data_IF_951622647596
#
_entry.id   IF_951622647596
#
_cell.length_a   1.000
_cell.length_b   1.000
_cell.length_c   1.000
_cell.angle_alpha   90.00
_cell.angle_beta   90.00
_cell.angle_gamma   90.00
#
_symmetry.space_group_name_H-M   'P 1'
#
loop_
_entity.id
_entity.type
_entity.pdbx_description
1 polymer ?
#
# COMPACT_ATOMS: atom_id res chain seq x y z
N UNK A 1 -7.13 -1.12 -10.60
CA UNK A 1 -6.99 -1.54 -9.03
C UNK A 1 -8.45 -0.33 -8.44
N UNK A 2 -9.02 -1.05 -7.53
CA UNK A 2 -9.96 -0.25 -6.68
C UNK A 2 -9.44 0.11 -5.44
N UNK A 3 -10.30 1.21 -5.14
CA UNK A 3 -9.73 1.83 -3.63
C UNK A 3 -10.80 2.40 -3.03
N UNK A 4 -10.72 1.41 -1.30
CA UNK A 4 -11.84 1.44 -1.05
C UNK A 4 -11.67 2.94 0.10
N UNK A 5 -12.87 3.32 0.96
CA UNK A 5 -13.03 4.42 1.45
C UNK A 5 -12.29 3.98 2.52
N UNK A 6 -11.62 3.43 3.21
CA UNK A 6 -10.67 2.83 4.13
C UNK A 6 -9.04 3.82 3.73
N UNK A 7 -9.19 3.89 2.80
CA UNK A 7 -7.71 3.71 2.06
C UNK A 7 -6.99 5.46 2.16
N UNK A 8 -8.93 6.59 2.18
CA UNK A 8 -8.52 7.63 2.43
C UNK A 8 -8.41 8.28 3.66
N UNK A 9 -8.07 7.61 4.87
CA UNK A 9 -8.12 8.15 5.64
C UNK A 9 -7.13 9.01 6.06
N UNK A 10 -5.87 8.88 5.22
CA UNK A 10 -4.65 9.45 5.63
C UNK A 10 -4.02 10.68 4.65
N UNK A 11 -5.17 11.29 3.72
CA UNK A 11 -4.77 12.55 3.29
C UNK A 11 -4.13 11.55 1.82
N UNK A 12 -3.93 11.01 1.43
CA UNK A 12 -3.39 10.67 0.07
C UNK A 12 -4.31 10.66 -1.07
N UNK A 13 -4.00 11.20 -2.14
CA UNK A 13 -4.55 11.21 -3.18
C UNK A 13 -4.52 9.87 -4.11
N UNK A 14 -5.91 9.56 -4.77
CA UNK A 14 -6.04 8.36 -5.26
C UNK A 14 -4.90 7.93 -6.32
N UNK A 15 -4.49 9.26 -7.18
CA UNK A 15 -3.41 9.23 -8.26
C UNK A 15 -2.53 8.36 -6.90
N UNK A 16 -1.78 9.23 -6.10
CA UNK A 16 -0.78 8.91 -5.87
C UNK A 16 -0.67 7.17 -5.13
N UNK A 17 -1.85 6.76 -4.61
CA UNK A 17 -2.14 5.22 -4.43
C UNK A 17 -1.63 4.02 -5.11
N UNK A 18 -2.74 4.91 -6.80
CA UNK A 18 -2.51 3.56 -7.49
C UNK A 18 -0.55 4.22 -8.31
N UNK A 19 -0.33 4.98 -8.69
CA UNK A 19 1.36 5.59 -8.60
C UNK A 19 1.70 4.23 -7.59
N UNK A 20 2.04 4.55 -6.33
CA UNK A 20 3.00 3.48 -6.06
C UNK A 20 2.74 2.18 -6.14
N UNK A 21 1.61 1.71 -6.04
CA UNK A 21 0.87 0.37 -6.32
C UNK A 21 1.70 0.17 -7.82
N UNK A 22 1.37 0.68 -8.82
CA UNK A 22 2.45 0.38 -9.89
C UNK A 22 3.23 0.57 -10.08
N UNK A 23 3.99 1.80 -9.41
CA UNK A 23 5.25 1.56 -9.52
C UNK A 23 6.20 0.91 -8.12
N UNK A 24 5.48 -0.10 -7.46
CA UNK A 24 6.09 -0.34 -6.28
C UNK A 24 7.23 -1.29 -6.36
N UNK A 25 7.82 -0.91 -5.35
CA UNK A 25 9.43 -1.38 -5.12
C UNK A 25 9.89 -2.63 -4.55
N UNK A 26 8.76 -2.97 -3.43
CA UNK A 26 8.74 -4.43 -2.36
C UNK A 26 7.36 -4.25 -1.93
N UNK A 27 6.95 -5.78 -1.73
CA UNK A 27 6.08 -6.19 -1.49
C UNK A 27 6.44 -7.31 -0.17
N UNK A 28 6.02 -7.38 0.92
CA UNK A 28 5.94 -8.40 1.69
C UNK A 28 4.39 -9.08 1.92
N UNK A 29 3.97 -10.68 2.39
CA UNK A 29 3.05 -10.79 2.56
C UNK A 29 3.15 -10.77 4.19
N UNK A 30 1.68 -10.97 4.52
CA UNK A 30 1.76 -11.14 5.65
C UNK A 30 0.18 -11.74 6.35
N UNK A 31 -0.13 -12.21 7.24
CA UNK A 31 -1.84 -13.33 7.53
C UNK A 31 -2.13 -11.99 8.38
N UNK A 32 -3.35 -11.64 8.26
CA UNK A 32 -3.99 -10.49 9.76
C UNK A 32 -5.27 -11.16 9.52
N UNK A 33 -6.15 -11.61 11.04
CA UNK A 33 -6.93 -11.96 11.27
C UNK A 33 -7.50 -13.39 10.26
N UNK A 34 -6.53 -14.23 9.57
CA UNK A 34 -6.69 -15.33 8.72
C UNK A 34 -6.45 -15.15 7.75
N UNK A 35 -6.70 -13.76 6.60
CA UNK A 35 -6.48 -13.48 5.46
C UNK A 35 -5.07 -13.07 5.13
N UNK A 36 -4.69 -13.43 4.33
CA UNK A 36 -3.56 -13.26 3.67
C UNK A 36 -3.79 -11.90 3.01
N UNK A 37 -2.61 -10.71 3.08
CA UNK A 37 -2.63 -9.58 2.48
C UNK A 37 -1.01 -9.13 1.99
N UNK A 38 -0.96 -8.46 0.66
CA UNK A 38 -0.09 -7.57 0.81
C UNK A 38 0.24 -6.34 1.11
N UNK A 39 1.71 -6.30 2.04
CA UNK A 39 2.08 -5.01 2.91
C UNK A 39 3.53 -4.41 0.77
N UNK A 40 2.62 -3.36 1.22
CA UNK A 40 3.28 -2.81 -0.49
C UNK A 40 4.04 -1.20 -0.30
N UNK A 41 5.17 -0.96 -0.82
CA UNK A 41 5.88 -0.21 -1.01
C UNK A 41 6.53 0.55 -1.51
N UNK A 42 5.95 1.85 -2.12
CA UNK A 42 5.72 2.54 -3.40
C UNK A 42 6.04 4.65 -3.37
N UNK A 43 6.19 4.82 -4.39
CA UNK A 43 6.86 6.26 -4.46
C UNK A 43 5.42 6.83 -4.95
N UNK A 44 4.75 8.11 -4.35
CA UNK A 44 3.76 8.72 -4.56
C UNK A 44 4.19 9.21 -6.02
N UNK A 45 3.53 10.11 -6.20
CA UNK A 45 4.07 11.23 -7.64
C UNK A 45 5.11 11.81 -7.34
N UNK A 46 5.49 12.74 -6.12
CA UNK A 46 6.26 13.44 -5.89
C UNK A 46 7.36 12.41 -5.18
N UNK A 47 7.43 10.98 -5.09
CA UNK A 47 8.64 10.56 -5.04
C UNK A 47 8.34 10.23 -3.41
N UNK A 48 7.48 10.92 -2.65
CA UNK A 48 7.44 10.23 -1.22
C UNK A 48 6.88 8.90 -0.72
N UNK A 49 7.74 8.15 -0.22
CA UNK A 49 7.25 6.26 -0.11
C UNK A 49 5.85 6.31 0.81
N UNK A 50 5.07 5.68 0.14
CA UNK A 50 3.91 5.13 0.76
C UNK A 50 3.94 3.75 0.92
N UNK A 51 3.36 2.78 2.32
CA UNK A 51 2.80 1.56 2.39
C UNK A 51 1.25 1.55 2.29
N UNK A 52 0.93 0.53 1.45
CA UNK A 52 -0.30 -0.03 1.25
C UNK A 52 -0.82 -0.92 1.26
N UNK A 53 -1.90 -1.67 1.70
CA UNK A 53 -2.10 -2.76 2.27
C UNK A 53 -3.58 -3.05 1.06
N UNK A 54 -3.19 -4.56 0.63
CA UNK A 54 -3.78 -4.83 -0.96
C UNK A 54 -3.84 -6.58 -0.20
N UNK A 55 -5.43 -7.12 0.22
CA UNK A 55 -6.01 -8.14 0.26
C UNK A 55 -5.52 -9.33 -1.08
N UNK A 56 -5.10 -10.31 -0.88
CA UNK A 56 -5.10 -11.06 -1.64
C UNK A 56 -6.27 -11.46 -2.20
N UNK A 57 -7.27 -11.74 -1.73
CA UNK A 57 -8.86 -11.85 -2.31
C UNK A 57 -9.41 -11.05 -3.37
N UNK A 58 -9.72 -11.56 -4.19
CA UNK A 58 -10.53 -11.09 -5.05
C UNK A 58 -12.06 -10.31 -4.69
N UNK A 59 -12.43 -9.06 -5.13
CA UNK A 59 -11.70 -7.94 -5.92
C UNK A 59 -10.30 -7.52 -5.62
N UNK A 60 -9.12 -7.20 -6.48
CA UNK A 60 -8.04 -6.69 -6.26
C UNK A 60 -8.20 -4.84 -5.82
N UNK A 61 -7.69 -4.72 -4.74
CA UNK A 61 -8.29 -3.62 -3.55
C UNK A 61 -7.20 -2.72 -2.99
N UNK A 62 -6.78 -1.74 -2.79
CA UNK A 62 -6.48 -0.63 -1.89
C UNK A 62 -7.37 -0.95 -0.55
N UNK A 63 -7.03 -1.57 0.91
CA UNK A 63 -7.64 -0.90 1.64
C UNK A 63 -7.15 -0.34 2.59
N UNK A 64 -5.72 0.68 2.77
CA UNK A 64 -5.07 1.11 3.68
C UNK A 64 -4.10 1.95 2.60
N UNK A 65 -3.92 2.73 2.83
CA UNK A 65 -2.17 4.12 2.34
C UNK A 65 -2.66 4.89 3.55
N UNK A 66 -0.74 4.88 3.60
CA UNK A 66 0.01 5.65 4.80
C UNK A 66 1.42 6.61 4.27
N UNK A 67 1.88 7.75 4.92
CA UNK A 67 3.34 7.44 4.32
C UNK A 67 3.94 5.87 5.02
N UNK A 68 4.96 5.91 3.97
CA UNK A 68 5.50 4.65 4.90
C UNK A 68 6.84 5.25 5.90
N UNK A 69 6.39 4.20 7.11
CA UNK A 69 6.82 4.55 8.34
C UNK A 69 8.06 4.32 8.55
N UNK A 70 8.89 3.89 8.96
CA UNK A 70 10.29 4.61 9.05
C UNK A 70 10.63 2.85 9.50
N UNK A 71 9.54 2.42 10.66
CA UNK A 71 9.98 0.62 10.48
C UNK A 71 9.99 -0.24 9.41
N UNK A 72 9.42 0.17 8.06
CA UNK A 72 9.76 -0.67 7.57
C UNK A 72 10.90 -0.71 6.21
N UNK A 73 11.55 0.58 6.21
CA UNK A 73 12.78 0.84 5.36
C UNK A 73 13.34 -0.34 6.31
N UNK A 74 13.48 -1.63 6.58
CA UNK A 74 14.21 -3.02 6.69
C UNK A 74 14.04 -3.32 5.37
N UNK A 75 13.03 -3.29 4.95
CA UNK A 75 12.52 -4.00 3.89
C UNK A 75 12.84 -3.41 1.98
N UNK A 76 13.44 -2.76 1.88
CA UNK A 76 14.09 -1.63 1.17
C UNK A 76 15.59 -2.10 0.68
N UNK A 77 15.73 -2.65 1.73
CA UNK A 77 17.44 -3.11 2.15
C UNK A 77 18.40 -4.57 1.04
#
# INVERSE_FOLDING_TARGET
MEIRDSARKHDIADEDMLHAWEYQLRYVLQEYDGELQMLVFGPSRNGALLELVVPLDEPQRIIHADRMRSKFLRYLQ
#
